data_IF_729353526570
#
_entry.id   IF_729353526570
#
_cell.length_a   1.000
_cell.length_b   1.000
_cell.length_c   1.000
_cell.angle_alpha   90.00
_cell.angle_beta   90.00
_cell.angle_gamma   90.00
#
_symmetry.space_group_name_H-M   'P 1'
#
loop_
_entity.id
_entity.type
_entity.pdbx_description
1 polymer ?
#
# COMPACT_ATOMS: atom_id res chain seq x y z
N UNK A 1 10.02 39.75 9.57
CA UNK A 1 9.70 39.07 8.84
C UNK A 1 10.85 37.72 8.38
N UNK A 2 12.50 38.36 8.58
CA UNK A 2 13.18 37.17 8.59
C UNK A 2 12.73 35.69 9.38
N UNK A 3 12.29 36.61 10.60
CA UNK A 3 12.00 34.86 12.19
C UNK A 3 11.23 33.85 11.25
N UNK A 4 9.87 34.98 10.38
CA UNK A 4 8.81 33.84 9.70
C UNK A 4 9.31 32.77 8.55
N UNK A 5 10.40 33.22 7.76
CA UNK A 5 11.21 32.20 6.70
C UNK A 5 11.39 30.96 7.39
N UNK A 6 12.18 31.45 8.39
CA UNK A 6 13.18 30.06 9.49
C UNK A 6 12.16 29.34 9.77
N UNK A 7 11.21 29.58 10.35
CA UNK A 7 9.93 28.49 10.65
C UNK A 7 9.43 27.64 9.33
N UNK A 8 8.85 28.50 8.11
CA UNK A 8 8.40 27.77 6.78
C UNK A 8 9.24 26.69 6.66
N UNK A 9 10.72 26.85 6.71
CA UNK A 9 11.78 26.21 5.96
C UNK A 9 12.08 24.91 6.79
N UNK A 10 11.55 25.11 8.48
CA UNK A 10 11.94 23.80 9.54
C UNK A 10 10.82 22.93 9.30
N UNK A 11 9.56 23.05 8.23
CA UNK A 11 8.36 22.37 8.41
C UNK A 11 8.79 21.50 7.00
N UNK A 12 9.49 21.79 6.64
CA UNK A 12 9.90 21.03 4.90
C UNK A 12 10.41 20.26 5.30
N UNK A 13 11.14 19.28 6.54
CA UNK A 13 11.74 18.63 7.38
C UNK A 13 10.53 17.54 7.90
N UNK A 14 9.36 17.70 7.33
CA UNK A 14 8.31 16.56 7.96
C UNK A 14 9.05 15.30 7.04
N UNK A 15 9.42 14.66 8.16
CA UNK A 15 9.89 13.04 7.95
C UNK A 15 8.94 12.09 6.94
N UNK A 16 9.58 12.00 5.85
CA UNK A 16 9.27 11.01 4.83
C UNK A 16 9.26 9.82 5.91
N UNK A 17 7.91 8.83 6.68
CA UNK A 17 7.89 8.62 7.46
C UNK A 17 7.79 6.69 6.63
N UNK A 18 9.16 6.06 6.59
CA UNK A 18 9.49 4.95 6.46
C UNK A 18 8.99 3.79 7.14
N UNK A 19 8.26 3.19 6.94
CA UNK A 19 8.09 1.94 7.19
C UNK A 19 9.16 0.53 7.88
N UNK A 20 9.24 0.99 9.16
CA UNK A 20 10.40 -0.17 9.72
C UNK A 20 9.66 -1.91 9.37
N UNK A 21 10.09 -2.39 8.45
CA UNK A 21 9.56 -3.71 7.92
C UNK A 21 10.65 -4.78 7.90
N UNK A 22 10.51 -5.84 8.54
CA UNK A 22 11.62 -6.77 8.86
C UNK A 22 11.99 -7.65 7.43
N UNK A 23 13.06 -7.56 6.78
CA UNK A 23 13.45 -7.76 5.76
C UNK A 23 13.24 -9.36 5.18
N UNK A 24 12.63 -10.05 5.75
CA UNK A 24 12.26 -11.41 5.55
C UNK A 24 10.62 -11.03 5.26
N UNK A 25 9.56 -10.47 6.31
CA UNK A 25 8.45 -10.12 5.54
C UNK A 25 8.66 -9.52 3.93
N UNK A 26 9.31 -8.47 4.13
CA UNK A 26 9.44 -7.47 2.87
C UNK A 26 9.61 -8.48 1.74
N UNK A 27 10.91 -9.80 1.63
CA UNK A 27 11.31 -10.32 0.40
C UNK A 27 9.91 -11.55 -0.01
N UNK A 28 9.29 -12.25 1.30
CA UNK A 28 7.99 -12.52 1.18
C UNK A 28 7.00 -11.94 0.10
N UNK A 29 6.78 -11.07 0.63
CA UNK A 29 6.00 -10.17 -0.65
C UNK A 29 6.25 -9.59 -1.78
N UNK A 30 7.61 -9.64 -2.06
CA UNK A 30 8.18 -9.21 -3.52
C UNK A 30 7.93 -10.46 -3.90
N UNK A 31 8.31 -11.63 -3.97
CA UNK A 31 8.24 -13.70 -4.09
C UNK A 31 6.54 -13.09 -4.48
N UNK A 32 5.03 -13.03 -3.38
CA UNK A 32 4.59 -13.18 -3.70
C UNK A 32 3.53 -12.47 -5.14
N UNK A 33 4.18 -11.36 -5.23
CA UNK A 33 3.96 -10.35 -6.34
C UNK A 33 4.78 -10.55 -7.18
N UNK A 34 5.57 -11.24 -7.51
CA UNK A 34 6.61 -11.29 -8.44
C UNK A 34 5.72 -11.64 -9.97
N UNK A 35 4.65 -12.80 -10.07
CA UNK A 35 4.30 -12.97 -10.73
C UNK A 35 2.81 -12.16 -11.41
N UNK A 36 2.71 -11.26 -11.09
CA UNK A 36 1.44 -10.38 -11.47
C UNK A 36 2.46 -8.92 -11.84
N UNK A 37 3.61 -8.76 -11.17
CA UNK A 37 3.93 -7.70 -11.43
C UNK A 37 4.05 -7.08 -13.00
N UNK A 38 4.66 -7.26 -13.62
CA UNK A 38 4.66 -6.98 -15.09
C UNK A 38 3.54 -6.53 -15.30
N UNK A 39 2.58 -7.57 -15.53
CA UNK A 39 1.00 -7.20 -15.73
C UNK A 39 0.54 -5.78 -15.33
N UNK A 40 0.62 -5.87 -13.44
CA UNK A 40 0.11 -4.66 -12.82
C UNK A 40 0.70 -3.37 -13.31
N UNK A 41 2.33 -3.29 -13.52
CA UNK A 41 2.77 -2.16 -13.80
C UNK A 41 1.86 -1.63 -15.17
N UNK A 42 2.11 -2.70 -16.21
CA UNK A 42 1.02 -2.14 -17.54
C UNK A 42 0.15 -1.84 -16.75
N UNK A 43 -0.87 -2.12 -16.07
CA UNK A 43 -2.35 -2.18 -16.35
C UNK A 43 -2.72 -0.59 -16.04
N UNK A 44 -1.83 -0.40 -14.68
CA UNK A 44 -1.86 0.71 -14.08
C UNK A 44 -0.90 2.14 -14.21
N UNK A 45 -0.51 1.74 -15.31
CA UNK A 45 0.74 2.90 -16.10
C UNK A 45 1.59 3.48 -15.07
N UNK A 46 1.76 2.33 -13.86
CA UNK A 46 2.80 3.26 -12.98
C UNK A 46 3.96 3.14 -13.63
N UNK A 47 5.01 4.72 -13.09
CA UNK A 47 6.63 4.16 -13.24
C UNK A 47 7.29 2.91 -12.26
N UNK A 48 7.67 2.23 -13.08
CA UNK A 48 8.20 1.05 -12.40
C UNK A 48 9.27 1.78 -11.61
N UNK A 49 10.21 2.33 -11.92
CA UNK A 49 11.04 2.87 -10.77
C UNK A 49 10.46 3.59 -9.01
N UNK A 50 9.46 4.18 -9.66
CA UNK A 50 8.62 4.36 -8.42
C UNK A 50 8.02 3.45 -7.47
N UNK A 51 7.69 2.38 -7.95
CA UNK A 51 7.27 0.99 -7.35
C UNK A 51 8.56 0.45 -6.97
N UNK A 52 9.49 0.58 -7.75
CA UNK A 52 10.69 -0.61 -6.57
C UNK A 52 11.53 0.58 -5.93
N UNK A 53 11.28 1.91 -5.65
CA UNK A 53 11.87 2.72 -4.78
C UNK A 53 10.89 3.09 -3.37
N UNK A 54 9.57 2.21 -3.99
CA UNK A 54 8.51 2.27 -2.60
C UNK A 54 8.63 1.16 -2.02
N UNK A 55 9.11 0.04 -2.25
CA UNK A 55 9.44 -1.17 -1.53
C UNK A 55 10.92 -1.07 -0.99
N UNK A 56 12.06 -0.59 -1.75
CA UNK A 56 13.36 -0.57 -1.33
C UNK A 56 13.48 0.48 0.18
N UNK A 57 12.74 1.48 -0.14
CA UNK A 57 12.97 2.47 0.78
C UNK A 57 11.50 2.00 2.14
N UNK A 58 10.58 1.41 1.70
CA UNK A 58 9.60 1.37 2.09
C UNK A 58 9.07 2.71 2.97
N UNK A 59 8.80 3.75 1.86
CA UNK A 59 8.57 4.73 1.26
C UNK A 59 7.13 4.85 0.52
N UNK A 60 6.26 4.55 1.14
CA UNK A 60 4.92 4.88 0.08
C UNK A 60 3.76 5.86 -0.16
N UNK A 61 4.04 6.08 -1.55
CA UNK A 61 2.95 7.51 -2.44
C UNK A 61 2.11 7.79 -1.78
N UNK A 62 1.40 8.76 -1.08
CA UNK A 62 -0.01 8.86 -0.47
C UNK A 62 -1.03 9.51 -1.82
N UNK A 63 -0.41 10.28 -2.85
CA UNK A 63 -0.72 11.29 -3.43
C UNK A 63 -0.36 10.48 -4.96
N UNK A 64 0.03 9.31 -5.52
CA UNK A 64 0.28 8.65 -6.32
C UNK A 64 -1.09 8.18 -6.95
N UNK A 65 -2.18 8.18 -7.85
CA UNK A 65 -2.82 7.03 -8.08
C UNK A 65 -2.62 5.91 -9.10
N UNK A 66 -1.84 6.17 -9.91
CA UNK A 66 -1.07 4.93 -10.59
C UNK A 66 -0.38 4.07 -9.51
N UNK A 67 0.11 4.56 -8.52
CA UNK A 67 0.35 3.81 -7.41
C UNK A 67 -0.49 3.09 -6.89
N UNK A 68 -1.27 3.75 -6.31
CA UNK A 68 -2.68 3.09 -5.73
C UNK A 68 -3.71 2.56 -6.28
N UNK A 69 -3.25 2.11 -7.70
CA UNK A 69 -4.09 1.56 -9.11
C UNK A 69 -3.26 0.27 -9.00
N UNK A 70 -1.90 0.52 -8.90
CA UNK A 70 -0.88 -0.89 -8.89
C UNK A 70 -0.92 -1.64 -7.98
N UNK A 71 -2.02 -1.15 -6.58
CA UNK A 71 -1.57 -1.58 -5.30
C UNK A 71 -2.79 -2.37 -5.34
N UNK A 72 -4.15 -2.16 -5.93
CA UNK A 72 -5.10 -2.61 -6.20
C UNK A 72 -5.44 -3.92 -7.32
N UNK A 73 -4.81 -3.46 -8.46
CA UNK A 73 -4.21 -4.77 -9.32
C UNK A 73 -3.70 -5.65 -8.67
N UNK A 74 -2.79 -5.64 -7.81
CA UNK A 74 -2.04 -6.56 -6.66
C UNK A 74 -3.26 -7.50 -6.06
N UNK A 75 -3.26 -6.82 -5.50
CA UNK A 75 -4.49 -7.42 -4.56
C UNK A 75 -5.86 -8.07 -5.11
N UNK A 76 -6.01 -8.00 -6.12
CA UNK A 76 -7.39 -8.53 -6.91
C UNK A 76 -6.65 -9.69 -7.39
N UNK A 77 -5.00 -9.49 -8.36
CA UNK A 77 -4.65 -10.69 -8.47
C UNK A 77 -4.35 -11.69 -8.08
N UNK A 78 -3.79 -11.68 -6.72
CA UNK A 78 -4.08 -12.23 -5.63
C UNK A 78 -4.62 -12.69 -4.66
N UNK A 79 -6.39 -12.36 -5.29
CA UNK A 79 -7.32 -12.29 -4.64
C UNK A 79 -7.92 -12.46 -3.30
N UNK A 80 -7.26 -10.94 -3.01
CA UNK A 80 -6.98 -10.39 -1.46
C UNK A 80 -8.31 -9.64 -1.78
N UNK A 81 -8.71 -8.83 -3.13
CA UNK A 81 -9.62 -7.93 -3.10
C UNK A 81 -10.25 -7.99 -4.16
N UNK A 82 -11.71 -7.74 -4.32
CA UNK A 82 -12.65 -8.28 -5.36
C UNK A 82 -13.29 -7.06 -5.27
N UNK A 83 -12.77 -6.36 -6.92
CA UNK A 83 -12.92 -5.17 -7.13
C UNK A 83 -14.55 -4.12 -7.46
N UNK A 84 -15.35 -5.44 -7.99
CA UNK A 84 -16.74 -5.64 -8.75
C UNK A 84 -17.86 -5.47 -7.13
N UNK A 85 -17.22 -6.24 -5.69
CA UNK A 85 -17.84 -6.13 -4.62
C UNK A 85 -16.79 -5.20 -3.94
N UNK A 86 -16.48 -4.88 -3.43
CA UNK A 86 -15.21 -3.74 -3.08
C UNK A 86 -14.70 -4.77 -1.17
N UNK A 87 -15.11 -6.24 -1.99
CA UNK A 87 -14.73 -7.10 -0.34
C UNK A 87 -12.65 -7.17 -0.48
N UNK A 88 -12.90 -7.44 1.09
CA UNK A 88 -11.28 -8.08 0.71
C UNK A 88 -11.48 -9.87 1.64
N UNK A 89 -10.70 -10.64 1.21
CA UNK A 89 -10.57 -11.85 1.44
C UNK A 89 -9.74 -11.61 2.95
N UNK A 90 -10.29 -11.46 3.72
CA UNK A 90 -9.39 -11.19 5.21
C UNK A 90 -8.82 -12.29 5.77
N UNK A 91 -9.66 -14.10 5.64
CA UNK A 91 -9.12 -15.10 6.17
C UNK A 91 -7.69 -15.63 5.17
N UNK A 92 -8.02 -15.15 4.00
CA UNK A 92 -6.82 -15.71 3.07
C UNK A 92 -5.34 -14.38 3.12
N UNK A 93 -5.80 -13.33 3.55
CA UNK A 93 -4.65 -12.54 3.82
C UNK A 93 -3.77 -12.71 5.05
N UNK A 94 -4.66 -13.34 6.08
CA UNK A 94 -4.14 -14.09 7.31
C UNK A 94 -3.23 -15.35 7.17
N UNK A 95 -3.76 -16.29 6.12
CA UNK A 95 -3.35 -16.94 5.69
C UNK A 95 -2.16 -17.25 4.72
N UNK A 96 -1.98 -15.97 4.40
CA UNK A 96 -1.00 -15.76 3.25
C UNK A 96 0.43 -14.17 3.40
N UNK A 97 -0.10 -13.42 4.44
CA UNK A 97 0.60 -12.65 4.84
C UNK A 97 1.53 -12.60 5.76
N UNK A 98 2.50 -12.68 5.87
CA UNK A 98 3.36 -13.09 7.56
C UNK A 98 2.71 -11.92 8.40
N UNK A 99 2.61 -11.81 9.68
CA UNK A 99 2.57 -11.47 10.61
C UNK A 99 0.84 -10.72 10.59
N UNK A 100 0.16 -11.40 9.51
CA UNK A 100 -0.86 -10.49 9.66
C UNK A 100 -1.83 -10.95 10.19
N UNK A 101 -2.39 -10.75 11.69
CA UNK A 101 -3.47 -11.12 12.10
C UNK A 101 -5.33 -10.82 12.28
N UNK A 102 -5.98 -11.44 12.67
CA UNK A 102 -7.37 -11.01 12.52
C UNK A 102 -7.40 -9.33 12.86
N UNK A 103 -7.09 -9.24 14.28
CA UNK A 103 -7.14 -7.63 14.65
C UNK A 103 -6.40 -6.80 13.88
N UNK A 104 -5.32 -7.04 12.90
CA UNK A 104 -5.05 -5.86 11.92
C UNK A 104 -6.08 -5.85 10.40
N UNK A 105 -6.59 -7.21 10.27
CA UNK A 105 -7.26 -7.39 9.12
C UNK A 105 -8.50 -6.56 9.04
N UNK A 106 -9.36 -6.73 10.33
CA UNK A 106 -10.35 -6.31 10.90
C UNK A 106 -10.41 -4.95 10.86
N UNK A 107 -9.08 -4.25 11.68
CA UNK A 107 -8.59 -2.84 11.91
C UNK A 107 -8.85 -2.08 10.34
N UNK A 108 -8.19 -2.35 10.11
CA UNK A 108 -7.50 -1.97 8.50
C UNK A 108 -8.10 -2.06 7.13
N UNK A 109 -9.09 -3.31 6.67
CA UNK A 109 -9.80 -3.48 5.60
C UNK A 109 -11.25 -3.96 5.31
N UNK A 110 -11.66 -2.57 5.51
CA UNK A 110 -13.50 -2.38 5.57
C UNK A 110 -13.81 -2.93 4.38
N UNK A 111 -14.71 -3.75 4.16
CA UNK A 111 -15.20 -3.94 2.59
C UNK A 111 -16.33 -2.62 2.64
N UNK A 112 -15.96 -2.09 1.37
CA UNK A 112 -16.69 -0.83 1.02
C UNK A 112 -16.69 -1.02 -1.09
N UNK A 113 -17.72 -0.99 -1.34
CA UNK A 113 -18.21 -0.61 -3.16
C UNK A 113 -17.62 0.66 -3.32
N UNK A 114 -17.16 1.03 -4.16
CA UNK A 114 -16.72 2.00 -4.99
C UNK A 114 -16.80 1.70 -6.23
N UNK A 115 -18.08 3.02 -7.59
CA UNK A 115 -18.45 2.86 -8.44
C UNK A 115 -17.27 3.08 -9.32
N UNK A 116 -16.43 4.49 -9.17
CA UNK A 116 -15.61 4.88 -9.29
C UNK A 116 -13.95 4.06 -9.27
N UNK A 117 -13.35 3.90 -10.58
CA UNK A 117 -12.33 3.37 -10.28
C UNK A 117 -10.94 3.95 -9.65
N UNK A 118 -11.41 5.34 -9.81
CA UNK A 118 -10.21 6.19 -8.80
C UNK A 118 -10.37 5.98 -7.21
N UNK A 119 -11.23 5.95 -6.65
CA UNK A 119 -12.20 5.34 -5.46
C UNK A 119 -11.84 4.52 -5.21
N UNK A 120 -11.65 3.43 -5.89
CA UNK A 120 -11.02 1.81 -5.69
C UNK A 120 -10.07 1.87 -5.35
N UNK A 121 -9.29 2.22 -6.16
CA UNK A 121 -7.89 2.30 -5.89
C UNK A 121 -7.13 3.11 -4.70
N UNK A 122 -7.94 4.22 -4.72
CA UNK A 122 -7.41 5.27 -3.45
C UNK A 122 -7.96 4.55 -2.07
N UNK A 123 -9.36 3.95 -2.01
CA UNK A 123 -9.45 2.93 -0.53
C UNK A 123 -9.01 1.75 -0.25
N UNK A 124 -8.60 0.82 -1.47
CA UNK A 124 -7.28 -0.43 -1.21
C UNK A 124 -6.25 0.51 -0.26
N UNK A 125 -5.68 0.87 -1.38
CA UNK A 125 -4.41 2.01 -1.12
C UNK A 125 -4.47 1.75 0.64
N UNK A 126 -5.41 2.80 1.12
CA UNK A 126 -5.18 3.83 2.32
C UNK A 126 -5.67 1.84 3.34
N UNK A 127 -6.27 0.97 3.11
CA UNK A 127 -6.15 -0.34 3.58
C UNK A 127 -4.79 -0.94 3.76
N UNK A 128 -4.24 -0.92 2.74
CA UNK A 128 -2.48 -1.35 2.71
C UNK A 128 -2.03 -0.40 3.66
N UNK A 129 -1.71 0.45 3.10
CA UNK A 129 -1.09 1.66 4.54
C UNK A 129 -1.12 1.45 5.60
N UNK A 130 -2.75 1.41 6.10
CA UNK A 130 -2.71 1.20 7.40
C UNK A 130 -2.31 -0.38 7.76
N UNK A 131 -2.59 -1.09 7.18
CA UNK A 131 -1.98 -2.89 7.63
C UNK A 131 -0.38 -2.44 7.60
N UNK A 132 0.42 -1.71 6.97
CA UNK A 132 1.63 -1.86 6.88
C UNK A 132 2.22 -1.03 7.92
N UNK A 133 1.16 -0.23 8.09
CA UNK A 133 1.56 0.76 9.75
C UNK A 133 1.47 0.18 10.77
N UNK A 134 0.63 -1.16 10.61
CA UNK A 134 0.68 -1.97 12.02
C UNK A 134 1.74 -3.00 12.17
N UNK A 135 1.56 -3.65 10.89
CA UNK A 135 2.94 -4.58 10.61
C UNK A 135 4.35 -4.38 11.26
N UNK A 136 4.57 -2.80 10.86
CA UNK A 136 5.72 -2.11 11.13
C UNK A 136 5.93 -1.53 12.46
N UNK A 137 4.94 -1.78 13.69
CA UNK A 137 5.05 -1.58 14.74
C UNK A 137 5.02 -2.67 15.85
N UNK A 138 5.22 -4.02 15.46
CA UNK A 138 5.94 -4.88 16.11
C UNK A 138 6.81 -5.37 16.30
#
# INVERSE_FOLDING_TARGET
MKLLILFALFSMAFASWKFNMDANVLKDWLIMMEPYTEQCLKESNVNKEVVYNAFLNMDLPTDYNEFNCFAKCMYARLSFYYPETGKFDRELMIAKIKGMTKHIADACYENKYHSEELDRCSHLYNSVVCAIKKLSKE
#
